data_IF_934856452345
#
_entry.id   IF_934856452345
#
_cell.length_a   1.000
_cell.length_b   1.000
_cell.length_c   1.000
_cell.angle_alpha   90.00
_cell.angle_beta   90.00
_cell.angle_gamma   90.00
#
_symmetry.space_group_name_H-M   'P 1'
#
loop_
_entity.id
_entity.type
_entity.pdbx_description
1 polymer ?
#
# COMPACT_ATOMS: atom_id res chain seq x y z
N UNK A 1 27.05 6.09 11.82
CA UNK A 1 25.73 6.71 12.82
C UNK A 1 25.16 5.57 13.29
N UNK A 2 24.61 5.31 14.66
CA UNK A 2 23.87 4.02 14.95
C UNK A 2 22.30 4.55 14.71
N UNK A 3 21.32 3.24 14.35
CA UNK A 3 20.30 3.21 13.86
C UNK A 3 19.52 2.97 14.68
N UNK A 4 18.50 3.87 14.31
CA UNK A 4 17.47 4.18 14.72
C UNK A 4 16.66 2.27 14.94
N UNK A 5 16.60 1.93 16.42
CA UNK A 5 15.72 0.11 16.47
C UNK A 5 14.21 0.64 16.70
N UNK A 6 13.83 -0.48 15.58
CA UNK A 6 11.95 -0.45 15.46
C UNK A 6 11.60 -1.66 17.00
N UNK A 7 10.57 -1.48 17.39
CA UNK A 7 10.41 -2.31 18.20
C UNK A 7 8.95 -3.01 17.53
N UNK A 8 8.15 -1.90 16.98
CA UNK A 8 7.35 -3.29 16.15
C UNK A 8 7.67 -3.36 14.69
N UNK A 9 7.32 -4.18 14.06
CA UNK A 9 7.71 -4.28 12.68
C UNK A 9 6.44 -3.50 12.30
N UNK A 10 6.80 -3.16 10.61
CA UNK A 10 6.53 -1.99 9.63
C UNK A 10 4.97 -3.13 9.09
N UNK A 11 3.98 -3.73 8.84
CA UNK A 11 3.40 -4.06 7.72
C UNK A 11 3.58 -3.47 6.68
N UNK A 12 4.41 -3.96 5.68
CA UNK A 12 4.25 -3.43 4.18
C UNK A 12 3.72 -3.87 3.22
N UNK A 13 2.87 -2.99 2.59
CA UNK A 13 2.33 -3.65 1.64
C UNK A 13 2.61 -3.03 0.04
N UNK A 14 2.91 -3.99 -0.53
CA UNK A 14 3.72 -3.53 -1.63
C UNK A 14 2.73 -3.28 -3.01
N UNK A 15 3.28 -2.82 -4.44
CA UNK A 15 2.29 -2.58 -4.74
C UNK A 15 2.55 -2.42 -6.33
N UNK A 16 1.51 -2.21 -7.23
CA UNK A 16 2.27 -2.39 -8.44
C UNK A 16 2.46 -1.33 -9.55
N UNK A 17 3.30 -1.65 -10.29
CA UNK A 17 4.32 -0.70 -11.84
C UNK A 17 4.86 0.07 -10.99
N UNK A 18 4.78 1.41 -11.48
CA UNK A 18 5.99 2.64 -10.46
C UNK A 18 5.94 2.86 -9.04
N UNK A 19 5.02 2.52 -8.20
CA UNK A 19 4.97 3.12 -6.98
C UNK A 19 5.54 1.70 -6.24
N UNK A 20 5.79 0.45 -6.46
CA UNK A 20 7.09 -0.69 -6.16
C UNK A 20 8.13 -0.20 -6.41
N UNK A 21 8.58 0.44 -7.68
CA UNK A 21 10.17 0.72 -7.54
C UNK A 21 10.08 1.98 -7.00
N UNK A 22 9.47 2.84 -7.11
CA UNK A 22 9.39 4.15 -6.17
C UNK A 22 9.52 4.15 -4.11
N UNK A 23 8.32 3.10 -3.95
CA UNK A 23 8.77 2.44 -2.38
C UNK A 23 10.16 2.01 -2.23
N UNK A 24 10.93 1.06 -3.41
CA UNK A 24 12.02 0.65 -2.72
C UNK A 24 12.87 1.40 -2.71
N UNK A 25 13.07 2.66 -3.64
CA UNK A 25 13.83 3.67 -3.55
C UNK A 25 13.66 4.85 -2.14
N UNK A 26 12.62 4.54 -1.95
CA UNK A 26 12.17 5.12 -0.17
C UNK A 26 12.74 4.51 0.75
N UNK A 27 12.79 2.87 0.88
CA UNK A 27 13.73 2.06 1.42
C UNK A 27 14.84 2.41 1.52
N UNK A 28 15.49 2.12 0.07
CA UNK A 28 17.43 2.11 0.15
C UNK A 28 17.89 3.50 0.93
N UNK A 29 17.33 4.55 0.30
CA UNK A 29 17.83 5.51 0.32
C UNK A 29 17.44 6.84 1.34
N UNK A 30 16.22 6.75 2.08
CA UNK A 30 15.35 7.36 3.31
C UNK A 30 15.29 6.14 4.48
N UNK A 31 15.34 5.17 4.23
CA UNK A 31 14.48 4.32 5.96
C UNK A 31 15.81 4.04 5.76
N UNK A 32 16.46 2.95 5.32
CA UNK A 32 17.68 1.48 5.63
C UNK A 32 18.76 2.62 5.98
N UNK A 33 19.27 3.46 5.57
CA UNK A 33 20.27 3.85 6.28
C UNK A 33 20.22 4.70 7.51
N UNK A 34 19.42 4.91 8.29
CA UNK A 34 18.61 5.83 9.45
C UNK A 34 17.72 4.75 10.59
N UNK A 35 17.22 3.63 9.82
CA UNK A 35 16.37 3.16 10.64
C UNK A 35 16.78 1.55 10.28
N UNK A 36 16.76 1.01 11.76
CA UNK A 36 16.82 -0.91 11.37
C UNK A 36 15.56 -1.16 10.94
N UNK A 37 15.38 -0.90 9.86
CA UNK A 37 13.44 -1.02 9.35
C UNK A 37 13.37 -2.83 9.50
N UNK A 38 12.18 -3.15 10.19
CA UNK A 38 11.98 -4.30 10.12
C UNK A 38 10.39 -4.11 10.06
N UNK A 39 10.09 -5.37 8.47
CA UNK A 39 8.86 -5.29 7.76
C UNK A 39 8.02 -6.78 8.05
N UNK A 40 6.93 -6.86 7.96
CA UNK A 40 6.60 -7.54 7.47
C UNK A 40 5.67 -7.66 6.36
N UNK A 41 5.86 -8.47 4.68
CA UNK A 41 5.97 -7.95 3.66
C UNK A 41 4.88 -8.67 3.10
N UNK A 42 4.02 -8.04 2.41
CA UNK A 42 2.94 -8.45 1.55
C UNK A 42 2.80 -7.87 -0.07
N UNK A 43 2.99 -8.73 -0.71
CA UNK A 43 2.87 -8.64 -2.00
C UNK A 43 1.69 -7.91 -2.75
N UNK A 44 0.68 -6.66 -2.42
CA UNK A 44 -0.34 -6.84 -3.34
C UNK A 44 -0.49 -6.35 -4.92
N UNK A 45 0.60 -6.58 -5.24
CA UNK A 45 0.41 -6.21 -7.15
C UNK A 45 -0.67 -7.53 -7.36
N UNK A 46 -0.85 -6.95 -8.71
CA UNK A 46 -1.95 -7.72 -9.29
C UNK A 46 -1.88 -9.00 -9.45
N UNK A 47 -0.54 -9.23 -10.35
CA UNK A 47 -0.63 -11.20 -10.18
C UNK A 47 -0.29 -11.48 -8.84
N UNK A 48 -0.16 -11.20 -7.81
CA UNK A 48 0.68 -11.97 -6.75
C UNK A 48 -1.34 -12.25 -6.24
N UNK A 49 -2.31 -11.35 -6.13
CA UNK A 49 -3.33 -10.94 -5.45
C UNK A 49 -4.27 -11.80 -6.35
N UNK A 50 -4.22 -12.23 -7.95
CA UNK A 50 -4.53 -13.34 -8.47
C UNK A 50 -4.27 -14.66 -8.29
N UNK A 51 -2.94 -14.56 -7.98
CA UNK A 51 -2.56 -16.03 -7.58
C UNK A 51 -3.14 -16.73 -6.00
N UNK A 52 -3.35 -15.88 -5.09
CA UNK A 52 -3.49 -16.15 -4.30
C UNK A 52 -5.21 -15.70 -3.68
N UNK A 53 -5.92 -15.79 -4.61
CA UNK A 53 -7.33 -15.60 -5.15
C UNK A 53 -7.66 -14.01 -4.24
N UNK A 54 -7.01 -13.02 -3.90
CA UNK A 54 -6.74 -11.92 -3.39
C UNK A 54 -6.60 -11.88 -1.57
N UNK A 55 -6.21 -13.42 -1.41
CA UNK A 55 -6.02 -13.51 0.42
C UNK A 55 -4.94 -12.60 0.80
N UNK A 56 -3.64 -12.53 0.37
CA UNK A 56 -3.42 -11.67 0.43
C UNK A 56 -3.51 -10.15 0.86
N UNK A 57 -4.59 -9.47 0.18
CA UNK A 57 -5.00 -7.99 0.90
C UNK A 57 -5.52 -8.07 2.19
N UNK A 58 -6.62 -9.78 2.56
CA UNK A 58 -7.26 -10.03 3.84
C UNK A 58 -5.86 -10.01 5.31
N UNK A 59 -4.49 -11.07 4.62
CA UNK A 59 -3.97 -11.29 5.19
C UNK A 59 -3.02 -10.05 6.53
N UNK A 60 -2.97 -8.76 4.86
CA UNK A 60 -2.22 -7.64 5.16
C UNK A 60 -2.93 -7.00 6.26
N UNK A 61 -4.22 -6.87 5.69
CA UNK A 61 -4.89 -6.17 6.92
C UNK A 61 -5.30 -6.77 8.35
N UNK A 62 -5.09 -7.86 8.54
CA UNK A 62 -5.14 -8.60 9.69
C UNK A 62 -3.39 -8.73 10.17
N UNK A 63 -2.56 -8.45 10.06
CA UNK A 63 -1.29 -8.20 10.28
C UNK A 63 -1.58 -6.86 10.61
N UNK A 64 -1.89 -5.88 10.37
CA UNK A 64 -2.11 -4.97 10.36
C UNK A 64 -2.44 -4.19 11.47
N UNK A 65 -3.81 -4.97 11.76
CA UNK A 65 -4.90 -4.35 12.92
C UNK A 65 -3.45 -5.09 13.90
N UNK A 66 -2.67 -6.23 14.06
CA UNK A 66 -2.01 -7.22 14.89
C UNK A 66 -0.72 -6.43 15.28
N UNK A 67 -0.07 -5.43 14.68
CA UNK A 67 0.82 -4.54 14.58
C UNK A 67 0.44 -2.78 14.52
N UNK A 68 -0.59 -2.48 14.32
CA UNK A 68 -0.86 -1.30 14.35
C UNK A 68 -0.24 -0.15 13.61
N UNK A 69 0.45 -0.56 12.64
CA UNK A 69 0.93 0.50 11.43
C UNK A 69 1.00 -0.48 10.23
N UNK A 70 1.04 0.17 9.30
CA UNK A 70 1.45 -0.29 7.83
C UNK A 70 1.65 1.06 6.86
N UNK A 71 2.06 0.72 5.61
CA UNK A 71 2.77 1.40 4.86
C UNK A 71 2.08 0.71 3.47
N UNK A 72 1.09 1.01 2.74
CA UNK A 72 0.79 0.82 1.44
C UNK A 72 1.00 1.25 0.36
N UNK A 73 1.27 0.94 -0.65
CA UNK A 73 1.56 0.99 -2.32
C UNK A 73 0.54 1.19 -3.00
N UNK A 74 0.57 2.30 -3.88
CA UNK A 74 -0.73 2.10 -4.90
C UNK A 74 -0.68 0.90 -5.89
N UNK A 75 -1.99 0.13 -5.85
CA UNK A 75 -2.32 -0.97 -6.26
C UNK A 75 -3.67 -0.88 -7.64
N UNK A 76 -3.25 -2.00 -8.52
CA UNK A 76 -4.27 -1.67 -9.87
C UNK A 76 -5.46 -2.03 -9.25
N UNK A 77 -6.91 -1.18 -9.86
CA UNK A 77 -7.90 -1.36 -9.78
C UNK A 77 -8.25 -2.48 -11.25
N UNK A 78 -8.59 -3.68 -11.26
CA UNK A 78 -8.56 -3.94 -12.63
C UNK A 78 -9.86 -3.76 -13.32
N UNK A 79 -9.93 -3.54 -14.42
CA UNK A 79 -10.83 -3.27 -15.07
C UNK A 79 -11.17 -4.45 -16.31
N UNK A 80 -12.09 -4.32 -17.49
CA UNK A 80 -11.93 -5.34 -18.05
C UNK A 80 -10.63 -5.09 -19.29
N UNK A 81 -9.77 -4.43 -19.54
CA UNK A 81 -8.83 -4.27 -20.32
C UNK A 81 -7.89 -5.05 -19.67
N UNK A 82 -7.73 -4.75 -18.27
CA UNK A 82 -6.77 -5.51 -17.28
C UNK A 82 -7.26 -7.41 -17.04
N UNK A 83 -7.78 -7.31 -17.41
CA UNK A 83 -8.70 -8.94 -17.31
C UNK A 83 -7.97 -9.46 -18.70
N UNK A 84 -7.70 -8.99 -19.53
CA UNK A 84 -6.70 -9.40 -20.36
C UNK A 84 -5.36 -9.60 -20.37
N UNK A 85 -5.41 -8.29 -20.15
CA UNK A 85 -3.65 -8.38 -20.21
C UNK A 85 -2.67 -9.03 -18.97
N UNK A 86 -3.66 -9.04 -17.78
CA UNK A 86 -3.25 -9.96 -16.86
C UNK A 86 -3.52 -11.12 -16.81
N UNK A 87 -4.53 -11.64 -17.62
CA UNK A 87 -4.97 -12.77 -17.52
C UNK A 87 -5.66 -13.63 -16.15
N UNK A 88 -6.21 -12.41 -15.72
CA UNK A 88 -6.84 -12.60 -14.26
C UNK A 88 -8.30 -13.44 -14.17
N UNK A 89 -7.67 -14.77 -12.96
CA UNK A 89 -9.29 -15.03 -13.04
C UNK A 89 -10.58 -14.44 -12.98
N UNK A 90 -10.75 -13.71 -12.34
CA UNK A 90 -11.52 -12.79 -11.66
C UNK A 90 -11.27 -11.10 -11.83
N UNK A 91 -12.69 -10.32 -11.77
CA UNK A 91 -12.02 -8.54 -11.41
C UNK A 91 -11.88 -8.69 -10.10
N UNK A 92 -10.76 -8.22 -9.44
CA UNK A 92 -10.46 -8.14 -8.05
C UNK A 92 -10.88 -6.67 -7.37
N UNK A 93 -11.86 -6.86 -6.68
CA UNK A 93 -11.87 -5.58 -5.95
C UNK A 93 -11.11 -4.67 -5.53
N UNK A 94 -10.89 -3.33 -5.15
CA UNK A 94 -9.34 -2.72 -4.77
C UNK A 94 -9.18 -3.16 -3.61
N UNK A 95 -8.37 -3.17 -3.15
CA UNK A 95 -7.89 -3.39 -1.90
C UNK A 95 -7.72 -2.45 -1.00
N UNK A 96 -8.23 -1.55 -1.32
CA UNK A 96 -8.34 -0.20 -0.36
C UNK A 96 -9.57 -0.33 0.33
N UNK A 97 -10.35 -0.93 -0.62
CA UNK A 97 -12.12 -0.84 0.21
C UNK A 97 -11.74 -2.46 1.09
N UNK A 98 -11.17 -3.30 0.39
CA UNK A 98 -11.25 -4.37 1.62
C UNK A 98 -10.38 -4.06 2.90
N UNK A 99 -9.38 -3.71 2.95
CA UNK A 99 -8.61 -3.23 3.90
C UNK A 99 -9.07 -1.95 4.96
N UNK A 100 -9.46 -1.22 4.46
CA UNK A 100 -10.44 -0.32 5.20
C UNK A 100 -11.84 -0.93 6.11
N UNK A 101 -12.32 -1.72 5.33
CA UNK A 101 -13.19 -2.61 5.75
C UNK A 101 -13.43 -3.60 6.78
N UNK A 102 -11.86 -4.33 6.82
CA UNK A 102 -11.34 -4.60 8.09
C UNK A 102 -11.04 -4.20 8.98
N UNK A 103 -10.02 -3.01 9.03
CA UNK A 103 -9.77 -2.21 9.64
C UNK A 103 -10.50 -1.07 10.80
N UNK A 104 -12.04 -1.49 10.28
CA UNK A 104 -12.86 -0.71 10.38
C UNK A 104 -13.14 1.00 11.19
N UNK A 105 -12.06 1.61 10.05
CA UNK A 105 -11.74 3.18 10.67
C UNK A 105 -12.53 4.06 9.54
N UNK A 106 -12.58 5.15 10.02
CA UNK A 106 -12.85 5.84 9.48
C UNK A 106 -11.45 7.24 9.17
N UNK A 107 -11.69 7.37 7.97
CA UNK A 107 -10.62 8.61 7.22
C UNK A 107 -10.68 9.60 7.03
N UNK A 108 -10.14 10.63 7.87
CA UNK A 108 -10.54 12.31 7.72
C UNK A 108 -9.22 12.56 6.88
N UNK A 109 -9.91 13.69 6.01
CA UNK A 109 -8.67 14.50 5.14
C UNK A 109 -9.22 15.44 4.71
N UNK A 110 -8.49 16.67 5.39
CA UNK A 110 -8.14 17.65 5.02
C UNK A 110 -7.78 18.49 3.40
N UNK A 111 -8.30 19.41 3.10
CA UNK A 111 -7.24 19.52 1.70
C UNK A 111 -6.36 20.44 2.71
N UNK A 112 -4.87 20.39 1.70
CA UNK A 112 -4.17 21.07 1.68
C UNK A 112 -4.08 21.83 0.65
N UNK A 113 -3.66 23.49 0.80
CA UNK A 113 -3.51 24.41 -0.28
C UNK A 113 -2.15 25.24 -0.05
N UNK A 114 -1.31 25.04 -1.02
CA UNK A 114 -0.26 25.70 -0.88
C UNK A 114 -0.33 27.16 -1.25
N UNK A 115 -0.04 28.28 -0.05
CA UNK A 115 0.00 29.59 -0.79
C UNK A 115 0.32 29.55 -1.89
N UNK A 116 -0.04 30.74 -2.64
CA UNK A 116 0.26 31.43 -4.15
C UNK A 116 0.20 30.71 -4.85
N UNK A 117 -0.35 29.37 -4.76
CA UNK A 117 -1.28 28.51 -6.15
C UNK A 117 -2.33 27.98 -5.93
N UNK A 118 -2.69 28.16 -6.88
CA UNK A 118 -4.58 28.43 -7.27
C UNK A 118 -4.51 26.90 -7.03
N UNK A 119 -5.85 26.60 -6.65
CA UNK A 119 -6.15 25.28 -6.73
C UNK A 119 -7.29 25.19 -8.12
N UNK A 120 -6.98 23.79 -8.74
CA UNK A 120 -7.64 23.41 -9.91
C UNK A 120 -8.72 23.35 -9.59
N UNK A 121 -9.60 23.04 -8.57
CA UNK A 121 -11.30 22.89 -8.26
C UNK A 121 -10.82 24.25 -7.34
N UNK A 122 -11.99 25.19 -8.38
CA UNK A 122 -12.51 26.43 -7.50
C UNK A 122 -14.37 25.60 -7.04
N UNK A 123 -14.27 25.80 -5.21
CA UNK A 123 -15.30 25.53 -4.67
C UNK A 123 -15.74 27.33 -3.91
#
# INVERSE_FOLDING_TARGET
MEKIKMTTPLVEMDGDEMTRILWQMIKDELLLPYIDLKTEYYDLGLEHRNETDDQVTVDSANATLKYGVAVKCATITPNAARMTEYNLKEMWKSPNGTIRAILDGTVFRAPIIVKGIEPYVKT
#
